data_IF_522459323742
#
_entry.id   IF_522459323742
#
_cell.length_a   1.000
_cell.length_b   1.000
_cell.length_c   1.000
_cell.angle_alpha   90.00
_cell.angle_beta   90.00
_cell.angle_gamma   90.00
#
_symmetry.space_group_name_H-M   'P 1'
#
loop_
_entity.id
_entity.type
_entity.pdbx_description
1 polymer ?
#
# COMPACT_ATOMS: atom_id res chain seq x y z
N UNK A 1 -20.57 -1.34 -16.03
CA UNK A 1 -21.09 -2.69 -15.74
C UNK A 1 -21.51 -2.98 -17.48
N UNK A 2 -22.12 -1.45 -18.13
CA UNK A 2 -22.88 -2.10 -19.49
C UNK A 2 -21.87 -2.11 -20.21
N UNK A 3 -20.89 -1.40 -20.44
CA UNK A 3 -19.38 -1.75 -21.22
C UNK A 3 -18.75 -3.38 -21.11
N UNK A 4 -18.51 -3.73 -20.17
CA UNK A 4 -18.03 -5.06 -19.88
C UNK A 4 -19.43 -5.97 -20.62
N UNK A 5 -20.62 -5.77 -20.33
CA UNK A 5 -21.73 -6.77 -20.48
C UNK A 5 -21.73 -6.81 -22.20
N UNK A 6 -21.95 -5.55 -22.72
CA UNK A 6 -21.69 -5.63 -23.88
C UNK A 6 -20.72 -6.22 -24.47
N UNK A 7 -19.66 -5.98 -24.33
CA UNK A 7 -18.23 -6.32 -25.05
C UNK A 7 -18.57 -8.15 -24.66
N UNK A 8 -18.63 -8.69 -23.41
CA UNK A 8 -19.17 -10.11 -23.32
C UNK A 8 -19.93 -10.86 -24.41
N UNK A 9 -20.99 -10.16 -24.94
CA UNK A 9 -21.66 -10.84 -25.95
C UNK A 9 -21.76 -10.52 -27.15
N UNK A 10 -20.97 -9.36 -27.41
CA UNK A 10 -20.07 -9.22 -28.84
C UNK A 10 -18.87 -10.23 -28.98
N UNK A 11 -18.14 -10.63 -28.08
CA UNK A 11 -17.60 -11.84 -27.93
C UNK A 11 -17.92 -13.33 -28.05
N UNK A 12 -19.33 -13.37 -27.38
CA UNK A 12 -19.77 -14.80 -27.29
C UNK A 12 -19.43 -15.28 -26.08
N UNK A 13 -18.39 -14.77 -25.40
CA UNK A 13 -17.86 -14.97 -24.13
C UNK A 13 -18.54 -15.68 -22.92
N UNK A 14 -18.53 -16.53 -22.17
CA UNK A 14 -19.09 -17.06 -20.91
C UNK A 14 -18.56 -16.03 -19.78
N UNK A 15 -18.96 -15.84 -19.02
CA UNK A 15 -18.62 -14.69 -18.17
C UNK A 15 -19.09 -14.99 -16.47
N UNK A 16 -18.53 -14.93 -15.44
CA UNK A 16 -18.92 -14.99 -14.09
C UNK A 16 -18.42 -13.82 -13.51
N UNK A 17 -19.21 -13.30 -12.69
CA UNK A 17 -19.58 -11.77 -12.26
C UNK A 17 -19.46 -12.25 -10.46
N UNK A 18 -18.26 -12.07 -9.93
CA UNK A 18 -17.94 -11.81 -8.62
C UNK A 18 -18.73 -10.40 -8.06
N UNK A 19 -19.65 -10.66 -6.83
CA UNK A 19 -20.65 -9.69 -6.65
C UNK A 19 -19.66 -9.36 -5.10
N UNK A 20 -19.84 -8.02 -4.08
CA UNK A 20 -18.89 -8.27 -2.94
C UNK A 20 -19.99 -8.35 -1.93
N UNK A 21 -21.33 -8.54 -1.86
CA UNK A 21 -22.28 -9.11 -1.25
C UNK A 21 -22.75 -10.25 -1.11
N UNK A 22 -22.54 -11.48 -1.92
CA UNK A 22 -22.96 -12.42 -1.87
C UNK A 22 -22.50 -13.18 -1.06
N UNK A 23 -22.75 -13.19 0.10
CA UNK A 23 -22.03 -13.88 1.27
C UNK A 23 -22.39 -15.66 0.96
N UNK A 24 -24.11 -15.74 0.79
CA UNK A 24 -24.45 -17.09 0.80
C UNK A 24 -24.53 -18.32 -0.18
N UNK A 25 -23.19 -17.58 -1.40
CA UNK A 25 -23.12 -18.39 -2.73
C UNK A 25 -21.75 -19.28 -2.22
N UNK A 26 -21.21 -18.85 -1.08
CA UNK A 26 -19.28 -18.68 -0.99
C UNK A 26 -19.47 -20.41 -0.48
N UNK A 27 -17.85 -20.90 -1.56
CA UNK A 27 -17.45 -22.16 -0.37
C UNK A 27 -17.22 -22.20 0.78
N UNK A 28 -18.21 -23.13 2.21
CA UNK A 28 -17.86 -22.56 3.26
C UNK A 28 -16.70 -22.02 3.38
N UNK A 29 -15.28 -22.99 3.62
CA UNK A 29 -14.09 -22.04 3.64
C UNK A 29 -13.60 -20.92 3.20
N UNK A 30 -14.20 -20.44 2.35
CA UNK A 30 -13.91 -18.98 2.21
C UNK A 30 -14.39 -17.91 3.12
N UNK A 31 -15.34 -18.10 3.32
CA UNK A 31 -16.62 -17.84 4.82
C UNK A 31 -15.75 -17.90 5.99
N UNK A 32 -14.65 -18.98 5.96
CA UNK A 32 -13.76 -19.30 7.59
C UNK A 32 -12.66 -17.59 7.31
N UNK A 33 -12.26 -17.39 6.28
CA UNK A 33 -11.24 -16.80 6.04
C UNK A 33 -11.42 -15.54 6.38
N UNK A 34 -12.62 -15.29 5.34
CA UNK A 34 -13.40 -13.67 5.89
C UNK A 34 -13.58 -13.33 6.91
N UNK A 35 -14.10 -14.37 7.89
CA UNK A 35 -14.43 -14.10 9.43
C UNK A 35 -12.62 -13.84 10.25
N UNK A 36 -12.07 -14.69 9.85
CA UNK A 36 -10.81 -14.62 10.73
C UNK A 36 -9.94 -13.61 10.17
N UNK A 37 -9.98 -13.04 8.82
CA UNK A 37 -9.38 -11.31 8.86
C UNK A 37 -10.00 -10.21 8.87
N UNK A 38 -9.16 -9.28 9.29
CA UNK A 38 -10.09 -7.77 9.17
C UNK A 38 -9.93 -7.17 7.53
N UNK A 39 -10.36 -8.13 6.43
CA UNK A 39 -9.93 -7.90 5.36
C UNK A 39 -11.49 -6.77 4.79
N UNK A 40 -10.98 -5.58 4.02
CA UNK A 40 -11.74 -4.80 3.20
C UNK A 40 -12.64 -5.27 2.43
N UNK A 41 -13.75 -4.86 2.05
CA UNK A 41 -14.97 -5.21 0.73
C UNK A 41 -14.33 -5.66 -0.25
N UNK A 42 -13.09 -4.65 -0.74
CA UNK A 42 -12.64 -5.13 -2.34
C UNK A 42 -11.39 -6.15 -2.10
N UNK A 43 -10.73 -6.16 -1.13
CA UNK A 43 -9.87 -7.85 -0.28
C UNK A 43 -11.00 -9.21 -0.80
N UNK A 44 -11.60 -9.01 0.04
CA UNK A 44 -12.84 -9.69 -0.18
C UNK A 44 -13.30 -10.03 -1.42
N UNK A 45 -13.73 -9.35 -2.06
CA UNK A 45 -13.98 -9.40 -3.60
C UNK A 45 -12.62 -9.75 -4.39
N UNK A 46 -11.30 -9.31 -4.69
CA UNK A 46 -10.45 -10.10 -4.75
C UNK A 46 -9.58 -11.47 -4.70
N UNK A 47 -9.76 -11.93 -3.48
CA UNK A 47 -9.68 -12.91 -2.83
C UNK A 47 -10.94 -13.96 -3.67
N UNK A 48 -11.81 -13.75 -3.54
CA UNK A 48 -13.37 -14.45 -4.79
C UNK A 48 -12.68 -14.78 -6.03
N UNK A 49 -12.46 -13.45 -6.90
CA UNK A 49 -12.02 -13.38 -7.66
C UNK A 49 -10.77 -14.60 -8.04
N UNK A 50 -9.83 -14.42 -7.60
CA UNK A 50 -8.47 -15.43 -7.31
C UNK A 50 -9.23 -16.93 -7.05
N UNK A 51 -10.07 -17.15 -6.21
CA UNK A 51 -10.67 -18.56 -5.86
C UNK A 51 -11.67 -19.01 -7.18
N UNK A 52 -12.13 -18.12 -8.02
CA UNK A 52 -13.18 -18.36 -8.67
C UNK A 52 -12.09 -18.75 -10.30
N UNK A 53 -11.02 -18.03 -10.54
CA UNK A 53 -10.12 -18.42 -11.54
C UNK A 53 -9.31 -19.44 -11.34
N UNK A 54 -8.92 -19.99 -10.06
CA UNK A 54 -8.63 -21.12 -10.32
C UNK A 54 -9.39 -22.38 -10.11
N UNK A 55 -10.96 -22.31 -9.64
CA UNK A 55 -11.81 -23.34 -10.35
C UNK A 55 -12.39 -23.27 -11.05
N UNK A 56 -11.53 -22.47 -12.30
CA UNK A 56 -12.76 -22.36 -13.85
C UNK A 56 -11.26 -22.69 -14.19
N UNK A 57 -10.22 -22.64 -13.85
CA UNK A 57 -8.72 -22.91 -14.55
C UNK A 57 -8.69 -24.22 -14.07
N UNK A 58 -7.89 -24.69 -12.91
CA UNK A 58 -7.48 -26.15 -12.56
C UNK A 58 -8.03 -27.22 -13.08
N UNK A 59 -8.98 -27.51 -13.26
CA UNK A 59 -9.70 -29.03 -14.28
C UNK A 59 -9.65 -28.98 -15.58
N UNK A 60 -8.79 -27.96 -16.44
CA UNK A 60 -8.00 -28.17 -17.66
C UNK A 60 -6.14 -28.58 -16.99
N UNK A 61 -6.01 -27.57 -16.05
CA UNK A 61 -4.68 -27.92 -16.25
C UNK A 61 -4.32 -28.82 -14.91
N UNK A 62 -4.62 -29.17 -14.21
CA UNK A 62 -4.46 -30.02 -12.68
C UNK A 62 -5.44 -30.74 -11.90
N UNK A 63 -6.24 -31.75 -13.10
CA UNK A 63 -7.45 -32.26 -12.51
C UNK A 63 -8.10 -32.46 -11.35
N UNK A 64 -6.53 -33.29 -10.60
CA UNK A 64 -6.52 -33.54 -9.71
C UNK A 64 -6.25 -32.93 -8.28
N UNK A 65 -6.43 -31.58 -8.88
CA UNK A 65 -6.29 -30.39 -7.60
C UNK A 65 -7.13 -29.92 -7.29
N UNK A 66 -7.90 -30.16 -5.93
CA UNK A 66 -9.05 -29.09 -5.22
C UNK A 66 -8.99 -28.31 -5.24
N UNK A 67 -9.01 -27.01 -6.07
CA UNK A 67 -8.87 -25.43 -5.20
C UNK A 67 -9.68 -25.59 -4.08
N UNK A 68 -10.71 -26.09 -3.36
CA UNK A 68 -10.99 -25.80 -2.05
C UNK A 68 -9.98 -26.46 -0.56
N UNK A 69 -8.78 -26.89 -1.40
CA UNK A 69 -7.90 -27.63 -0.49
C UNK A 69 -7.30 -26.64 0.09
N UNK A 70 -7.31 -25.32 -0.93
CA UNK A 70 -5.99 -24.12 -1.04
C UNK A 70 -6.41 -23.27 -0.55
N UNK A 71 -7.72 -22.62 -0.22
CA UNK A 71 -8.65 -21.75 0.57
C UNK A 71 -8.10 -21.59 1.87
N UNK A 72 -7.35 -22.48 2.87
CA UNK A 72 -6.82 -21.83 4.09
C UNK A 72 -5.54 -20.91 3.60
N UNK A 73 -5.19 -21.77 2.48
CA UNK A 73 -3.76 -20.94 2.57
C UNK A 73 -3.52 -19.28 2.32
N UNK A 74 -4.98 -18.66 1.39
CA UNK A 74 -5.44 -17.32 1.64
C UNK A 74 -5.13 -16.92 2.93
N UNK A 75 -5.46 -17.33 4.31
CA UNK A 75 -4.94 -16.64 5.51
C UNK A 75 -3.42 -16.30 5.64
N UNK A 76 -2.68 -16.97 4.91
CA UNK A 76 -1.06 -16.44 5.01
C UNK A 76 -0.51 -15.71 4.37
N UNK A 77 -1.61 -15.32 3.25
CA UNK A 77 -0.96 -14.56 1.87
C UNK A 77 -0.67 -13.11 2.91
N UNK A 78 0.37 -12.53 2.54
CA UNK A 78 1.03 -10.89 2.94
C UNK A 78 0.56 -10.41 1.54
N UNK A 79 -0.04 -9.16 1.58
CA UNK A 79 -0.19 -8.16 -0.04
C UNK A 79 0.79 -6.74 0.36
N UNK A 80 1.94 -6.94 -0.20
CA UNK A 80 2.53 -5.75 0.30
C UNK A 80 2.42 -4.54 -0.57
N UNK A 81 2.35 -3.47 0.32
CA UNK A 81 1.69 -1.65 0.25
C UNK A 81 0.07 -2.13 -0.13
N UNK A 82 -0.70 -3.27 0.26
CA UNK A 82 -2.26 -2.95 0.17
C UNK A 82 -2.83 -3.33 1.77
N UNK A 83 -2.65 -1.68 2.16
CA UNK A 83 -3.30 -1.50 3.72
C UNK A 83 -2.43 -2.40 4.70
N UNK A 84 -0.93 -1.82 4.60
CA UNK A 84 -0.26 -2.83 5.25
C UNK A 84 0.58 -2.05 6.01
N UNK A 85 0.28 -2.32 7.57
CA UNK A 85 1.20 -1.77 8.29
C UNK A 85 2.28 -2.42 8.78
N UNK A 86 3.65 -1.80 9.04
CA UNK A 86 4.86 -1.82 8.71
C UNK A 86 5.07 -0.89 10.08
N UNK A 87 6.86 -1.45 10.65
CA UNK A 87 7.44 -0.59 11.44
C UNK A 87 8.69 -0.45 10.57
N UNK A 88 8.91 1.00 10.75
CA UNK A 88 10.11 1.53 10.06
C UNK A 88 11.61 1.20 10.79
N UNK A 89 11.85 0.89 11.97
CA UNK A 89 12.93 0.54 12.77
C UNK A 89 14.02 -0.57 11.85
N UNK A 90 15.25 -0.57 11.28
CA UNK A 90 15.98 0.85 11.96
C UNK A 90 15.72 2.55 10.64
N UNK A 91 15.40 2.06 9.63
CA UNK A 91 15.30 3.23 8.51
C UNK A 91 14.84 4.76 9.66
N UNK A 92 14.48 4.59 10.29
CA UNK A 92 13.85 5.55 11.30
C UNK A 92 13.60 5.26 12.83
N UNK A 93 13.55 6.18 13.80
CA UNK A 93 13.63 6.06 15.18
C UNK A 93 11.96 5.44 15.52
N UNK A 94 11.34 5.80 14.59
CA UNK A 94 9.64 5.75 14.68
C UNK A 94 9.79 3.93 15.14
N UNK A 95 8.95 3.60 16.36
CA UNK A 95 8.66 2.14 16.68
C UNK A 95 7.16 2.23 16.65
N UNK A 96 6.05 3.23 15.97
CA UNK A 96 4.92 3.16 15.71
C UNK A 96 4.81 2.38 14.13
N UNK A 97 4.10 1.73 14.00
CA UNK A 97 3.92 1.16 12.76
C UNK A 97 3.17 2.33 12.15
N UNK A 98 3.43 2.43 10.26
CA UNK A 98 3.27 3.43 9.41
C UNK A 98 2.24 2.24 8.59
N UNK A 99 1.09 3.19 7.81
CA UNK A 99 0.44 2.26 6.74
C UNK A 99 1.14 2.64 5.64
N UNK A 100 1.09 1.55 4.55
CA UNK A 100 1.98 1.51 3.71
C UNK A 100 0.56 1.56 2.52
N UNK A 101 0.43 2.11 1.39
CA UNK A 101 -0.60 1.85 0.33
C UNK A 101 -0.59 2.00 -1.01
N UNK A 102 -0.62 1.58 -2.37
CA UNK A 102 -0.40 1.91 -3.75
C UNK A 102 -1.66 2.43 -3.99
N UNK A 103 -2.20 3.13 -3.30
CA UNK A 103 -3.33 3.60 -4.07
C UNK A 103 -3.16 5.07 -4.71
N UNK A 104 -3.23 4.67 -5.93
CA UNK A 104 -2.92 5.83 -7.04
C UNK A 104 -4.01 6.35 -7.97
N UNK A 105 -4.88 5.73 -7.49
CA UNK A 105 -6.22 6.30 -8.86
C UNK A 105 -7.29 6.45 -7.91
N UNK A 106 -8.48 7.54 -8.13
CA UNK A 106 -9.78 7.77 -7.84
C UNK A 106 -10.70 6.95 -6.85
N UNK A 107 -10.57 5.81 -6.99
CA UNK A 107 -11.20 4.13 -6.79
C UNK A 107 -10.57 3.81 -5.94
N UNK A 108 -8.96 3.79 -5.72
CA UNK A 108 -8.28 3.05 -4.50
C UNK A 108 -7.76 4.26 -3.64
N UNK A 109 -8.30 5.51 -4.20
CA UNK A 109 -7.83 6.37 -2.75
C UNK A 109 -9.49 6.60 -2.25
N UNK A 110 -10.09 6.05 -2.47
CA UNK A 110 -11.79 6.21 -1.92
C UNK A 110 -11.73 5.08 -0.99
N UNK A 111 -11.14 4.04 -0.84
CA UNK A 111 -10.62 2.66 -0.54
C UNK A 111 -9.86 3.12 0.62
N UNK A 112 -8.69 3.70 0.28
CA UNK A 112 -7.80 3.55 1.02
C UNK A 112 -8.21 5.13 2.26
N UNK A 113 -9.10 6.03 1.52
CA UNK A 113 -9.59 7.24 2.55
C UNK A 113 -10.96 6.52 3.16
N UNK A 114 -11.61 5.63 3.08
CA UNK A 114 -12.52 4.80 3.77
C UNK A 114 -11.86 4.40 5.00
N UNK A 115 -10.93 3.31 4.99
CA UNK A 115 -10.26 2.79 6.12
C UNK A 115 -9.32 3.53 6.82
N UNK A 116 -8.32 4.95 6.77
CA UNK A 116 -8.00 5.64 7.52
C UNK A 116 -8.88 6.61 8.27
N UNK A 117 -10.09 6.35 7.22
CA UNK A 117 -11.12 7.19 8.24
C UNK A 117 -11.99 6.58 9.94
N UNK A 118 -12.08 5.03 9.11
CA UNK A 118 -12.22 4.46 9.92
C UNK A 118 -11.50 3.52 11.35
N UNK A 119 -10.10 3.61 11.10
CA UNK A 119 -8.95 2.73 11.55
C UNK A 119 -8.14 3.51 12.18
N UNK A 120 -7.62 5.04 11.86
CA UNK A 120 -6.75 5.96 12.17
C UNK A 120 -7.42 7.31 12.43
N UNK A 121 -8.46 7.01 12.38
CA UNK A 121 -8.88 8.70 12.27
C UNK A 121 -10.57 8.82 13.73
N UNK A 122 -10.46 7.57 15.09
CA UNK A 122 -11.43 7.23 15.93
C UNK A 122 -11.79 8.39 16.65
N UNK A 123 -10.49 9.04 16.94
CA UNK A 123 -10.13 10.28 17.73
C UNK A 123 -10.23 11.71 17.45
N UNK A 124 -10.36 12.20 15.87
CA UNK A 124 -10.85 13.24 15.13
C UNK A 124 -8.63 13.71 14.79
N UNK A 125 -8.05 12.87 14.85
CA UNK A 125 -6.61 13.18 14.76
C UNK A 125 -6.46 13.58 13.57
N UNK A 126 -5.54 14.63 12.94
CA UNK A 126 -4.76 14.88 11.77
C UNK A 126 -3.94 13.40 11.31
N UNK A 127 -3.80 13.36 10.17
CA UNK A 127 -3.12 12.09 9.95
C UNK A 127 -2.21 12.65 8.99
N UNK A 128 -0.55 12.31 9.05
CA UNK A 128 0.70 12.87 8.43
C UNK A 128 0.71 11.91 6.98
N UNK A 129 1.01 12.13 6.65
CA UNK A 129 1.27 11.20 5.03
C UNK A 129 2.51 11.97 3.85
N UNK A 130 2.85 11.32 3.72
CA UNK A 130 3.69 10.61 2.91
C UNK A 130 3.81 10.45 0.88
N UNK A 131 3.15 11.22 0.50
CA UNK A 131 2.94 10.77 -1.05
C UNK A 131 3.76 11.62 -2.37
N UNK A 132 3.99 10.39 -3.26
CA UNK A 132 4.36 10.66 -4.47
C UNK A 132 3.33 10.13 -5.66
N UNK A 133 3.21 10.62 -6.91
CA UNK A 133 2.65 9.99 -7.91
C UNK A 133 2.82 10.65 -9.00
N UNK A 134 2.22 9.46 -10.05
CA UNK A 134 3.47 9.44 -11.20
C UNK A 134 2.60 10.45 -12.17
N UNK A 135 3.41 10.76 -13.23
CA UNK A 135 3.67 12.38 -14.05
C UNK A 135 1.91 11.95 -14.84
N UNK A 136 1.62 12.73 -14.89
CA UNK A 136 0.19 13.23 -15.64
C UNK A 136 -1.35 12.75 -15.37
N UNK A 137 -0.96 11.95 -13.85
CA UNK A 137 -1.99 12.29 -13.12
C UNK A 137 -3.25 13.21 -12.55
N UNK A 138 -4.34 13.13 -12.30
CA UNK A 138 -5.05 14.48 -11.61
C UNK A 138 -4.69 14.03 -10.54
N UNK A 139 -3.92 15.26 -9.89
CA UNK A 139 -3.21 15.15 -8.46
C UNK A 139 -4.50 15.91 -7.56
N UNK A 140 -5.66 16.45 -8.16
CA UNK A 140 -6.41 17.37 -7.28
C UNK A 140 -7.59 16.50 -6.93
N UNK A 141 -7.75 15.77 -8.21
CA UNK A 141 -9.42 14.11 -8.28
C UNK A 141 -8.51 12.94 -7.41
N UNK A 142 -7.36 12.95 -7.11
CA UNK A 142 -6.37 11.72 -6.34
C UNK A 142 -6.62 12.35 -4.88
N UNK A 143 -5.74 13.01 -4.62
CA UNK A 143 -5.57 13.44 -3.03
C UNK A 143 -6.48 14.38 -2.83
N UNK A 144 -7.04 15.04 -3.14
CA UNK A 144 -8.34 15.68 -2.41
C UNK A 144 -9.58 15.18 -2.31
N UNK A 145 -9.24 13.99 -2.55
CA UNK A 145 -10.56 12.32 -2.02
C UNK A 145 -9.67 11.92 -0.96
N UNK A 146 -8.18 12.05 -0.38
CA UNK A 146 -7.47 11.23 0.12
C UNK A 146 -7.15 12.11 1.51
N UNK A 147 -7.35 13.24 1.35
CA UNK A 147 -6.45 13.93 2.45
C UNK A 147 -7.62 15.47 2.61
N UNK A 148 -7.53 15.65 4.40
CA UNK A 148 -8.53 16.02 4.85
C UNK A 148 -8.10 17.60 5.62
N UNK A 149 -8.55 18.90 5.77
CA UNK A 149 -8.28 19.80 6.35
C UNK A 149 -7.37 19.38 7.97
N UNK A 150 -6.46 19.76 8.05
CA UNK A 150 -5.30 19.35 9.79
C UNK A 150 -4.68 18.67 9.10
N UNK A 151 -4.58 17.30 7.85
CA UNK A 151 -3.67 16.86 7.83
C UNK A 151 -1.93 17.46 7.38
N UNK A 152 -1.04 16.94 7.40
CA UNK A 152 -0.06 17.28 7.08
C UNK A 152 0.73 16.48 6.10
N UNK A 153 1.65 16.72 5.19
CA UNK A 153 1.84 16.22 4.22
C UNK A 153 3.54 16.59 3.91
N UNK A 154 3.92 15.38 3.67
CA UNK A 154 5.39 15.39 2.72
C UNK A 154 5.07 15.04 1.33
N UNK A 155 5.74 15.86 0.62
CA UNK A 155 5.69 15.03 -0.90
C UNK A 155 7.07 15.00 -1.37
N UNK A 156 7.10 14.06 -2.23
CA UNK A 156 8.15 13.54 -2.98
C UNK A 156 8.02 13.06 -3.87
N UNK A 157 9.67 12.62 -4.66
CA UNK A 157 9.45 11.74 -5.93
C UNK A 157 10.13 10.53 -5.74
N UNK A 158 9.24 9.00 -6.25
CA UNK A 158 9.76 8.08 -6.20
C UNK A 158 10.88 7.88 -7.76
N UNK A 159 11.53 6.73 -7.35
CA UNK A 159 13.23 7.00 -7.91
C UNK A 159 12.89 6.28 -9.12
N UNK A 160 13.81 6.08 -10.27
CA UNK A 160 13.57 5.04 -11.33
C UNK A 160 13.35 4.00 -11.13
N UNK A 161 12.23 3.68 -12.35
CA UNK A 161 11.64 2.31 -12.26
C UNK A 161 12.46 1.37 -13.40
N UNK A 162 12.73 0.23 -12.78
CA UNK A 162 12.91 -0.87 -13.44
C UNK A 162 12.68 -1.12 -14.52
N UNK A 163 13.17 -1.17 -15.83
CA UNK A 163 12.35 -1.71 -17.49
C UNK A 163 11.59 -1.09 -17.73
N UNK A 164 11.01 0.07 -16.88
CA UNK A 164 10.49 1.29 -17.41
C UNK A 164 10.85 2.85 -17.34
N UNK A 165 11.33 3.42 -17.66
CA UNK A 165 12.12 4.31 -18.08
C UNK A 165 11.00 5.95 -18.36
N UNK A 166 10.00 5.60 -19.10
CA UNK A 166 8.86 6.36 -19.04
C UNK A 166 7.87 6.53 -18.26
N UNK A 167 8.02 5.77 -16.68
CA UNK A 167 7.35 6.18 -15.75
C UNK A 167 8.29 6.78 -14.82
N UNK A 168 7.92 8.51 -14.91
CA UNK A 168 8.51 9.09 -13.91
C UNK A 168 7.42 9.80 -13.09
N UNK A 169 8.03 10.52 -11.67
CA UNK A 169 7.40 10.98 -10.47
C UNK A 169 6.86 12.22 -11.07
N UNK A 170 5.91 12.90 -10.64
CA UNK A 170 5.25 14.42 -10.75
C UNK A 170 6.28 15.05 -9.66
N UNK A 171 6.36 16.22 -10.40
CA UNK A 171 7.81 16.90 -9.21
C UNK A 171 6.73 17.21 -7.60
N UNK A 172 8.21 17.03 -6.31
CA UNK A 172 7.10 17.12 -5.57
C UNK A 172 6.51 18.83 -5.07
N UNK A 173 7.04 19.61 -5.46
CA UNK A 173 6.75 20.97 -5.39
C UNK A 173 5.28 21.27 -6.36
N UNK A 174 5.29 20.88 -7.79
CA UNK A 174 3.90 20.53 -8.61
C UNK A 174 2.85 20.08 -7.40
N UNK A 175 3.06 18.77 -6.49
CA UNK A 175 2.55 17.89 -5.94
C UNK A 175 1.84 18.77 -4.42
N UNK A 176 2.88 19.49 -3.65
CA UNK A 176 2.74 19.99 -2.63
C UNK A 176 1.55 21.41 -3.47
N UNK A 177 1.76 21.87 -4.12
CA UNK A 177 1.21 22.95 -4.47
C UNK A 177 -0.77 22.79 -4.63
N UNK A 178 -0.82 21.48 -5.33
CA UNK A 178 -1.36 20.50 -5.20
C UNK A 178 -2.75 20.62 -4.06
N UNK A 179 -1.76 19.90 -2.97
CA UNK A 179 -2.57 19.79 -1.69
C UNK A 179 -2.44 21.37 -1.05
N UNK A 180 -1.76 22.02 -1.01
CA UNK A 180 -1.63 23.30 -0.83
C UNK A 180 -3.37 23.84 -0.59
N UNK A 181 -3.81 23.73 -1.79
CA UNK A 181 -4.81 24.09 -2.64
C UNK A 181 -6.28 23.66 -1.62
N UNK A 182 -6.43 22.55 -0.78
CA UNK A 182 -7.19 21.77 -0.04
C UNK A 182 -7.05 22.91 1.27
N UNK A 183 -8.44 23.11 1.19
CA UNK A 183 -8.77 24.53 2.65
C UNK A 183 -8.65 23.50 3.90
N UNK A 184 -8.31 24.81 4.60
CA UNK A 184 -7.67 24.13 6.01
C UNK A 184 -6.60 23.24 6.20
N UNK A 185 -5.84 22.77 5.41
CA UNK A 185 -4.91 21.66 5.17
C UNK A 185 -3.66 22.17 6.61
N UNK A 186 -3.17 21.42 6.97
CA UNK A 186 -2.09 21.31 7.86
C UNK A 186 -0.69 21.60 7.24
N UNK A 187 0.33 21.52 8.02
CA UNK A 187 1.99 21.72 7.31
C UNK A 187 1.70 20.59 5.99
N UNK A 188 2.72 21.30 5.53
CA UNK A 188 2.96 20.91 3.79
C UNK A 188 4.18 21.18 3.20
N UNK A 189 5.18 20.05 3.37
CA UNK A 189 6.50 20.18 3.04
C UNK A 189 6.79 19.02 1.91
N UNK A 190 8.34 19.71 0.87
CA UNK A 190 8.90 18.92 -0.37
C UNK A 190 9.63 18.60 0.10
N UNK A 191 9.96 17.71 -0.54
CA UNK A 191 11.27 16.69 -0.44
C UNK A 191 11.66 15.85 -1.57
N UNK A 192 11.95 16.74 -2.67
CA UNK A 192 12.23 15.96 -3.86
C UNK A 192 13.38 14.80 -4.18
N UNK A 193 12.92 14.10 -4.59
CA UNK A 193 14.11 12.64 -4.19
C UNK A 193 14.48 12.02 -3.47
N UNK A 194 13.92 12.90 -2.49
CA UNK A 194 14.66 12.17 -0.88
C UNK A 194 13.36 11.70 0.07
N UNK A 195 13.03 10.20 -0.73
CA UNK A 195 11.87 9.85 0.41
C UNK A 195 12.68 9.55 2.26
N UNK A 196 13.81 9.03 2.35
CA UNK A 196 14.53 9.08 3.75
C UNK A 196 13.62 10.65 4.57
N UNK A 197 14.22 11.81 3.94
CA UNK A 197 14.28 13.10 4.79
C UNK A 197 12.47 13.13 4.86
N UNK A 198 11.64 12.65 4.24
CA UNK A 198 10.34 12.88 3.97
C UNK A 198 9.69 11.71 5.06
N UNK A 199 10.14 11.05 5.15
CA UNK A 199 9.47 9.59 6.25
C UNK A 199 10.56 10.20 7.69
N UNK A 200 10.94 10.67 7.80
CA UNK A 200 11.75 11.45 8.97
C UNK A 200 10.87 12.37 9.74
N UNK A 201 10.87 13.52 8.62
CA UNK A 201 10.20 14.82 8.60
C UNK A 201 8.60 14.27 9.24
N UNK A 202 8.02 13.40 8.25
CA UNK A 202 6.67 12.76 8.50
C UNK A 202 6.05 11.56 9.96
N UNK A 203 7.84 11.40 10.56
CA UNK A 203 7.24 10.79 11.69
C UNK A 203 7.47 11.60 12.55
N UNK A 204 8.46 12.82 12.78
CA UNK A 204 8.76 13.84 13.64
C UNK A 204 6.87 14.72 13.62
N UNK A 205 6.15 14.89 12.52
CA UNK A 205 5.49 15.37 12.80
C UNK A 205 4.11 14.26 12.81
N UNK A 206 3.62 13.70 12.97
CA UNK A 206 3.02 12.64 12.92
C UNK A 206 3.04 12.33 14.40
N UNK A 207 4.97 12.14 15.26
CA UNK A 207 5.34 11.74 16.50
C UNK A 207 4.38 10.54 16.69
N UNK A 208 3.34 10.29 17.84
CA UNK A 208 2.38 8.45 17.85
C UNK A 208 1.23 8.71 16.94
N UNK A 209 1.36 9.66 16.18
CA UNK A 209 -0.20 9.44 15.75
C UNK A 209 -0.07 8.62 14.27
N UNK A 210 -0.82 9.10 13.35
CA UNK A 210 -0.74 7.91 12.11
C UNK A 210 -0.28 8.47 11.30
N UNK A 211 0.92 7.84 10.95
CA UNK A 211 1.81 8.11 9.35
C UNK A 211 1.39 7.36 8.34
N UNK A 212 1.30 7.73 7.03
CA UNK A 212 0.55 6.66 5.87
C UNK A 212 1.56 7.62 4.53
N UNK A 213 1.57 6.43 3.99
CA UNK A 213 2.64 6.46 2.54
C UNK A 213 2.10 6.24 1.90
N UNK A 214 1.60 6.73 0.86
CA UNK A 214 0.54 6.70 -0.44
C UNK A 214 0.62 7.30 -1.53
N UNK A 215 -0.11 7.19 -3.12
CA UNK A 215 -0.07 7.93 -4.07
C UNK A 215 0.64 7.15 -4.92
N UNK A 216 1.59 6.15 -4.92
CA UNK A 216 2.19 5.21 -6.13
C UNK A 216 2.98 3.85 -5.41
N UNK A 217 2.82 2.55 -6.37
CA UNK A 217 3.60 1.36 -5.96
C UNK A 217 4.94 1.55 -6.13
N UNK A 218 5.44 2.61 -6.56
CA UNK A 218 6.51 2.59 -6.89
C UNK A 218 7.43 3.39 -5.51
N UNK A 219 6.13 4.45 -4.90
CA UNK A 219 6.98 4.99 -3.45
C UNK A 219 7.07 4.15 -2.75
N UNK A 220 6.09 3.19 -2.65
CA UNK A 220 6.06 2.29 -0.95
C UNK A 220 7.07 0.98 -1.86
N UNK A 221 7.47 0.25 -3.24
CA UNK A 221 8.66 -0.14 -3.69
C UNK A 221 10.18 0.50 -2.73
N UNK A 222 10.00 2.06 -3.02
CA UNK A 222 11.08 2.94 -2.68
C UNK A 222 11.24 2.57 -1.35
N UNK A 223 10.40 2.45 -0.48
CA UNK A 223 10.38 2.84 0.88
C UNK A 223 10.96 1.05 1.42
N UNK A 224 10.46 -0.18 0.72
CA UNK A 224 10.82 -1.71 1.34
C UNK A 224 12.37 -1.41 0.96
N UNK A 225 12.67 -0.96 -0.48
CA UNK A 225 14.45 -0.80 -0.62
C UNK A 225 14.99 -0.10 0.55
N UNK A 226 15.04 0.88 0.74
CA UNK A 226 15.59 1.56 1.94
C UNK A 226 15.80 1.44 2.77
N UNK A 227 14.49 0.26 3.40
CA UNK A 227 14.65 -0.52 4.45
C UNK A 227 15.50 -1.68 4.57
N UNK A 228 15.76 -2.50 3.18
CA UNK A 228 16.72 -3.60 3.29
C UNK A 228 17.86 -3.32 3.09
N UNK A 229 18.17 -2.07 2.33
CA UNK A 229 19.55 -1.45 2.45
C UNK A 229 20.14 -0.83 3.60
N UNK A 230 19.14 -0.28 4.74
CA UNK A 230 19.48 0.10 5.74
C UNK A 230 19.58 -0.75 6.93
N UNK A 231 18.83 -2.48 6.35
CA UNK A 231 18.77 -2.94 7.87
C UNK A 231 19.87 -4.17 7.44
N UNK A 232 20.56 -4.25 6.13
CA UNK A 232 22.41 -5.05 5.26
C UNK A 232 23.05 -3.84 5.85
N UNK A 233 23.37 -2.88 6.15
CA UNK A 233 24.07 -2.13 7.03
C UNK A 233 24.74 -2.12 7.77
N UNK A 234 23.23 -2.10 9.01
CA UNK A 234 23.59 -2.11 9.97
C UNK A 234 24.18 -3.64 10.57
N UNK A 235 23.72 -4.70 9.75
CA UNK A 235 24.06 -6.12 10.23
C UNK A 235 25.46 -5.65 10.03
N UNK A 236 25.94 -5.19 9.03
CA UNK A 236 27.36 -5.10 8.64
C UNK A 236 28.28 -4.31 9.81
N UNK A 237 27.84 -3.10 10.15
CA UNK A 237 28.36 -2.70 11.49
C UNK A 237 28.30 -3.34 12.94
N UNK A 238 27.68 -4.31 12.86
CA UNK A 238 27.60 -4.97 14.10
C UNK A 238 28.69 -6.07 14.05
N UNK A 239 28.76 -6.58 12.63
CA UNK A 239 29.63 -7.43 12.39
C UNK A 239 31.56 -7.00 12.70
N UNK A 240 31.12 -6.16 12.27
CA UNK A 240 32.83 -5.41 12.20
C UNK A 240 33.27 -4.95 13.64
N UNK A 241 32.11 -4.28 14.24
CA UNK A 241 32.73 -4.09 16.04
C UNK A 241 32.51 -5.45 16.60
N UNK A 242 31.77 -6.57 16.38
CA UNK A 242 32.18 -8.08 16.95
C UNK A 242 33.31 -8.68 16.88
N UNK A 243 33.95 -7.63 15.36
CA UNK A 243 35.12 -8.12 15.27
C UNK A 243 36.25 -7.58 15.68
N UNK A 244 36.16 -6.51 15.85
CA UNK A 244 37.20 -5.73 16.69
C UNK A 244 37.68 -6.00 17.93
N UNK A 245 35.99 -6.06 18.94
CA UNK A 245 36.09 -6.28 20.42
C UNK A 245 36.50 -7.81 20.24
N UNK A 246 36.43 -9.28 19.41
CA UNK A 246 37.17 -10.01 19.71
C UNK A 246 38.88 -9.86 19.63
N UNK A 247 39.85 -8.82 18.36
CA UNK A 247 40.91 -9.16 18.49
C UNK A 247 41.28 -8.29 19.75
N UNK A 248 40.45 -7.52 20.49
CA UNK A 248 41.30 -7.04 22.20
C UNK A 248 41.07 -7.36 22.52
N UNK A 249 40.41 -8.85 23.09
CA UNK A 249 40.42 -9.21 24.26
C UNK A 249 41.20 -10.78 24.10
N UNK A 250 42.24 -10.73 23.07
CA UNK A 250 43.26 -11.89 23.15
C UNK A 250 44.64 -11.14 22.65
N UNK A 251 44.69 -10.26 22.96
CA UNK A 251 46.33 -9.71 23.72
C UNK A 251 46.21 -9.19 25.00
#
# INVERSE_FOLDING_TARGET
>A
MRTIQTRIQELGIESVFTLPDVLDSQPPALTKVFRSLDLQPHQRTNMRCAVLGLQLAMPEIRPELQVDSLIPELSKVEWPGRLQNIVLEPLVSRRKPILLDGAHNPQSAEVLRQYVDDKLRPSNNSVTWVISASRGKDLGGLFGKLIRPGDNVATTSFGPVDGMPWVTATDAMELATSVRSIPGIGQVKEFEGNLHAAINWGSDVARNGPLVVAGSLYLVSDVFRLLRETGERDNEREEEVAKSTASNEGD
#
